data_IF_432642212259
#
_entry.id   IF_432642212259
#
_cell.length_a   1.000
_cell.length_b   1.000
_cell.length_c   1.000
_cell.angle_alpha   90.00
_cell.angle_beta   90.00
_cell.angle_gamma   90.00
#
_symmetry.space_group_name_H-M   'P 1'
#
loop_
_entity.id
_entity.type
_entity.pdbx_description
1 polymer ?
#
# COMPACT_ATOMS: atom_id res chain seq x y z
N UNK A 1 16.86 -10.26 -18.49
CA UNK A 1 16.13 -8.73 -17.88
C UNK A 1 15.90 -8.83 -16.10
N UNK A 2 17.20 -8.26 -15.63
CA UNK A 2 17.39 -8.26 -14.21
C UNK A 2 16.55 -7.72 -14.11
N UNK A 3 15.23 -7.66 -13.06
CA UNK A 3 14.51 -6.80 -12.36
C UNK A 3 15.41 -6.39 -11.24
N UNK A 4 15.60 -4.60 -11.47
CA UNK A 4 16.01 -3.76 -10.50
C UNK A 4 15.37 -3.69 -9.51
N UNK A 5 16.23 -4.27 -8.28
CA UNK A 5 15.84 -4.20 -6.68
C UNK A 5 15.40 -2.68 -6.44
N UNK A 6 14.18 -2.91 -5.86
CA UNK A 6 13.37 -1.36 -5.44
C UNK A 6 14.57 -0.59 -4.85
N UNK A 7 14.41 0.82 -5.02
CA UNK A 7 15.80 1.91 -4.81
C UNK A 7 15.37 2.19 -2.97
N UNK A 8 16.44 2.83 -2.03
CA UNK A 8 15.59 3.83 -1.34
C UNK A 8 15.02 4.90 -1.82
N UNK A 9 15.50 5.39 -2.93
CA UNK A 9 14.93 6.94 -3.60
C UNK A 9 13.51 6.30 -3.86
N UNK A 10 13.17 5.17 -4.51
CA UNK A 10 11.89 4.74 -4.50
C UNK A 10 10.91 4.22 -2.99
N UNK A 11 11.84 4.06 -2.58
CA UNK A 11 10.93 3.98 -0.90
C UNK A 11 10.93 5.32 -0.07
N UNK A 12 11.63 6.63 -0.68
CA UNK A 12 11.35 7.72 0.07
C UNK A 12 10.41 8.53 -0.48
N UNK A 13 10.38 8.22 -1.60
CA UNK A 13 9.32 8.51 -2.72
C UNK A 13 7.74 8.15 -2.80
N UNK A 14 7.46 7.03 -2.27
CA UNK A 14 6.52 6.32 -2.03
C UNK A 14 5.85 6.31 -0.43
N UNK A 15 6.53 6.82 0.62
CA UNK A 15 6.12 7.22 1.95
C UNK A 15 5.70 9.03 1.90
N UNK A 16 6.81 9.55 0.76
CA UNK A 16 5.57 11.08 0.66
C UNK A 16 4.37 11.20 0.07
N UNK A 17 4.45 9.92 -1.12
CA UNK A 17 2.75 9.83 -1.52
C UNK A 17 1.99 9.33 -0.18
N UNK A 18 2.18 8.83 0.91
CA UNK A 18 1.15 8.36 2.04
C UNK A 18 1.62 9.31 2.75
N UNK A 19 2.33 10.27 2.71
CA UNK A 19 1.84 11.61 3.91
C UNK A 19 2.73 10.95 5.15
N UNK A 20 3.70 10.36 5.10
CA UNK A 20 4.81 9.99 6.18
C UNK A 20 6.31 10.58 6.42
N UNK A 21 6.84 10.59 7.28
CA UNK A 21 8.10 10.60 7.18
C UNK A 21 9.09 9.39 6.78
N UNK A 22 9.93 10.15 6.27
CA UNK A 22 11.83 8.73 5.92
C UNK A 22 11.64 7.45 7.36
N UNK A 23 11.16 8.49 8.06
CA UNK A 23 11.73 7.12 9.92
C UNK A 23 10.40 5.93 9.91
N UNK A 24 8.96 6.31 9.26
CA UNK A 24 8.07 5.67 9.07
C UNK A 24 8.33 3.84 9.11
N UNK A 25 7.70 3.25 10.47
CA UNK A 25 7.50 1.96 10.19
C UNK A 25 6.59 1.42 8.94
N UNK A 26 6.84 -0.36 9.20
CA UNK A 26 5.81 -1.07 8.55
C UNK A 26 4.39 -0.88 9.23
N UNK A 27 4.37 -0.80 10.24
CA UNK A 27 2.90 -0.92 10.67
C UNK A 27 2.08 1.09 10.39
N UNK A 28 3.00 1.56 10.59
CA UNK A 28 2.63 3.11 10.00
C UNK A 28 2.39 3.40 8.94
N UNK A 29 2.84 2.81 8.14
CA UNK A 29 2.89 2.73 6.31
C UNK A 29 1.09 1.67 6.40
N UNK A 30 1.24 1.19 7.03
CA UNK A 30 0.32 -0.24 7.06
C UNK A 30 -1.14 0.73 7.14
N UNK A 31 -1.13 1.33 8.67
CA UNK A 31 -2.22 2.00 9.10
C UNK A 31 -2.48 3.77 8.12
N UNK A 32 -1.34 4.36 7.79
CA UNK A 32 -1.63 5.27 6.59
C UNK A 32 -2.52 4.93 5.86
N UNK A 33 -1.63 4.26 4.56
CA UNK A 33 -2.39 3.63 3.76
C UNK A 33 -4.11 3.24 3.68
N UNK A 34 -4.74 2.27 4.89
CA UNK A 34 -5.93 2.07 5.07
C UNK A 34 -6.45 3.08 5.74
N UNK A 35 -6.20 4.19 6.07
CA UNK A 35 -7.06 5.47 6.39
C UNK A 35 -7.18 6.33 5.44
N UNK A 36 -5.87 6.65 4.16
CA UNK A 36 -6.04 7.18 3.12
C UNK A 36 -6.75 6.66 1.89
N UNK A 37 -6.93 5.08 2.06
CA UNK A 37 -7.75 4.04 1.15
C UNK A 37 -9.45 4.00 1.64
N UNK A 38 -9.38 4.85 2.87
CA UNK A 38 -11.10 4.93 3.84
C UNK A 38 -11.23 5.82 3.02
N UNK A 39 -10.46 7.03 3.06
CA UNK A 39 -11.17 8.44 2.62
C UNK A 39 -11.43 8.57 1.33
N UNK A 40 -10.70 8.19 0.81
CA UNK A 40 -10.51 8.25 -0.85
C UNK A 40 -11.12 7.32 -1.78
N UNK A 41 -12.02 5.99 -0.84
CA UNK A 41 -12.62 5.11 -1.80
C UNK A 41 -13.66 5.51 -2.70
N UNK A 42 -13.76 4.98 -3.98
CA UNK A 42 -14.58 5.49 -5.10
C UNK A 42 -16.26 4.99 -4.83
N UNK A 43 -16.45 4.61 -3.71
CA UNK A 43 -18.40 4.30 -3.40
C UNK A 43 -18.01 5.33 -2.38
N UNK A 44 -17.39 5.57 -1.52
CA UNK A 44 -17.48 6.82 -0.79
C UNK A 44 -17.15 8.28 -1.49
N UNK A 45 -16.73 8.19 -2.62
CA UNK A 45 -16.71 9.48 -3.49
C UNK A 45 -17.10 9.26 -5.11
N UNK A 46 -18.14 8.83 -5.34
CA UNK A 46 -18.51 8.53 -6.87
C UNK A 46 -18.97 10.08 -7.70
N UNK A 47 -17.87 9.75 -8.85
CA UNK A 47 -17.89 10.49 -9.62
C UNK A 47 -16.61 11.50 -9.39
N UNK A 48 -15.47 11.36 -8.19
CA UNK A 48 -14.40 12.28 -7.92
C UNK A 48 -13.52 11.82 -8.21
N UNK A 49 -12.80 12.24 -9.92
CA UNK A 49 -12.29 11.61 -10.50
C UNK A 49 -10.55 12.08 -9.82
N UNK A 50 -10.52 13.12 -9.02
CA UNK A 50 -9.48 13.46 -8.10
C UNK A 50 -8.99 12.87 -7.27
N UNK A 51 -10.44 11.90 -6.37
CA UNK A 51 -9.99 10.77 -5.59
C UNK A 51 -9.90 9.45 -6.02
N UNK A 52 -10.15 9.26 -6.88
CA UNK A 52 -9.67 8.22 -8.00
C UNK A 52 -8.33 7.96 -7.87
N UNK A 53 -7.85 9.21 -8.71
CA UNK A 53 -6.35 9.25 -8.97
C UNK A 53 -5.49 9.19 -7.90
N UNK A 54 -5.79 10.07 -6.86
CA UNK A 54 -5.19 10.34 -5.39
C UNK A 54 -5.33 8.64 -5.28
N UNK A 55 -6.66 8.09 -4.99
CA UNK A 55 -6.63 6.48 -4.53
C UNK A 55 -5.16 5.38 -5.25
N UNK A 56 -5.11 5.56 -7.00
CA UNK A 56 -4.14 4.62 -7.76
C UNK A 56 -3.15 5.48 -7.03
N UNK A 57 -2.35 6.51 -7.07
CA UNK A 57 -1.24 7.04 -6.67
C UNK A 57 -0.88 6.31 -5.02
N UNK A 58 -1.70 6.43 -4.16
CA UNK A 58 -1.19 5.82 -2.73
C UNK A 58 -1.21 4.23 -3.18
N UNK A 59 -2.28 3.29 -4.03
CA UNK A 59 -1.53 2.09 -3.94
C UNK A 59 -0.70 1.69 -4.22
N UNK A 60 -0.36 2.37 -5.56
CA UNK A 60 1.15 2.33 -6.43
C UNK A 60 2.01 2.03 -4.97
N UNK A 61 1.96 3.42 -4.59
CA UNK A 61 3.01 3.77 -3.32
C UNK A 61 3.13 2.18 -2.33
N UNK A 62 2.29 2.15 -1.85
CA UNK A 62 1.79 1.02 -0.68
C UNK A 62 2.44 -0.30 -1.46
N UNK A 63 2.62 -0.68 -2.55
CA UNK A 63 2.63 -1.80 -3.12
C UNK A 63 4.66 -1.91 -3.68
N UNK A 64 5.04 0.00 -3.65
CA UNK A 64 6.81 -0.22 -3.93
C UNK A 64 7.18 -0.80 -2.59
N UNK A 65 6.56 0.05 -1.22
CA UNK A 65 7.06 -0.29 0.47
C UNK A 65 6.97 -1.50 0.40
N UNK A 66 5.58 -2.04 0.19
CA UNK A 66 5.89 -4.06 0.18
C UNK A 66 7.08 -4.38 -0.29
N UNK A 67 6.91 -4.48 -1.47
CA UNK A 67 8.15 -5.18 -2.03
C UNK A 67 9.89 -4.21 -1.75
N UNK A 68 10.10 -2.85 -1.18
CA UNK A 68 10.77 -2.50 -0.65
C UNK A 68 10.99 -3.34 1.00
N UNK A 69 9.89 -3.82 1.43
CA UNK A 69 10.23 -4.32 3.26
C UNK A 69 10.28 -5.68 2.97
N UNK A 70 9.93 -6.20 1.88
CA UNK A 70 9.94 -8.09 1.62
C UNK A 70 11.66 -8.24 1.32
N UNK A 71 12.13 -7.43 0.12
CA UNK A 71 13.37 -7.10 -0.42
C UNK A 71 14.24 -7.28 0.71
N UNK A 72 14.17 -6.85 1.78
CA UNK A 72 15.12 -6.59 2.95
C UNK A 72 15.10 -7.58 3.94
N UNK A 73 14.12 -7.98 4.27
CA UNK A 73 13.71 -9.32 5.36
C UNK A 73 14.12 -10.27 4.26
N UNK A 74 15.70 -11.20 4.53
CA UNK A 74 15.49 -12.36 4.18
C UNK A 74 14.40 -13.59 5.00
N UNK A 75 14.17 -14.74 4.07
CA UNK A 75 13.51 -15.58 5.07
C UNK A 75 13.84 -16.14 6.24
N UNK A 76 13.45 -15.39 7.25
CA UNK A 76 13.58 -15.72 8.74
C UNK A 76 12.76 -16.51 9.03
N UNK A 77 12.29 -17.59 8.37
CA UNK A 77 11.13 -18.56 9.27
C UNK A 77 9.72 -17.95 8.69
N UNK A 78 9.63 -18.58 7.20
CA UNK A 78 8.51 -18.51 6.48
C UNK A 78 7.24 -18.89 6.77
N UNK A 79 7.35 -19.70 8.32
CA UNK A 79 6.05 -20.60 9.05
C UNK A 79 4.92 -19.25 10.11
N UNK A 80 5.93 -18.04 10.80
CA UNK A 80 5.25 -17.66 11.81
C UNK A 80 4.46 -16.77 11.39
N UNK A 81 4.22 -16.35 10.32
CA UNK A 81 2.71 -15.19 10.44
C UNK A 81 2.65 -15.30 8.76
N UNK A 82 1.23 -15.94 8.41
CA UNK A 82 0.65 -15.57 7.12
C UNK A 82 -0.62 -15.06 7.71
N UNK A 83 -1.66 -14.25 7.37
CA UNK A 83 -2.03 -13.67 5.99
C UNK A 83 -1.58 -12.20 5.63
N UNK A 84 -0.68 -12.00 5.27
CA UNK A 84 -0.88 -11.17 4.04
C UNK A 84 -1.13 -11.75 2.75
N UNK A 85 -2.37 -12.34 2.59
CA UNK A 85 -2.43 -12.71 1.67
C UNK A 85 -3.08 -11.11 0.95
N UNK A 86 -2.93 -10.70 -0.04
CA UNK A 86 -3.64 -9.80 -1.21
C UNK A 86 -5.04 -10.51 -1.45
N UNK A 87 -5.99 -10.76 -0.97
CA UNK A 87 -7.25 -11.33 -1.03
C UNK A 87 -8.06 -9.95 -1.60
N UNK A 88 -8.37 -10.45 -2.92
CA UNK A 88 -9.55 -9.50 -4.08
C UNK A 88 -10.41 -9.49 -3.32
N UNK A 89 -10.82 -10.41 -2.21
CA UNK A 89 -12.08 -9.87 -1.90
C UNK A 89 -11.59 -8.88 -0.51
N UNK A 90 -10.41 -8.61 -0.14
CA UNK A 90 -10.16 -7.40 0.44
C UNK A 90 -11.28 -6.17 -0.11
N UNK A 91 -11.14 -6.21 -1.52
CA UNK A 91 -11.83 -4.91 -2.67
C UNK A 91 -13.19 -5.46 -2.40
N UNK A 92 -13.28 -6.15 -2.54
CA UNK A 92 -14.69 -6.92 -2.46
C UNK A 92 -16.05 -6.60 -1.40
N UNK A 93 -15.34 -7.03 0.12
CA UNK A 93 -15.69 -7.31 0.98
C UNK A 93 -15.95 -5.80 1.87
N UNK A 94 -15.07 -4.38 1.32
CA UNK A 94 -15.62 -3.87 1.57
C UNK A 94 -16.55 -2.67 0.53
N UNK A 95 -17.44 -3.44 -0.36
CA UNK A 95 -18.33 -3.20 -0.97
C UNK A 95 -19.44 -4.31 -1.80
N UNK A 96 -20.65 -4.42 -1.13
CA UNK A 96 -21.68 -4.46 -1.32
C UNK A 96 -22.95 -3.89 -0.60
N UNK A 97 -23.25 -2.89 -0.88
CA UNK A 97 -24.37 -2.53 -1.20
C UNK A 97 -25.13 -1.20 -1.01
N UNK A 98 -25.47 -0.90 -2.33
CA UNK A 98 -27.18 -1.20 -2.81
C UNK A 98 -27.62 -2.10 -2.46
#
# INVERSE_FOLDING_TARGET
>A
MTRAATTERDRVEALRTLDLPRRARPDEIRARYIALARALHPDLNPGDAEKAARFQSIAAAYEVLRRYHRDLTPAVDASARQPDRYDPAWWRAFGHMV
#
